data_IF_596105049830
#
_entry.id   IF_596105049830
#
_cell.length_a   1.000
_cell.length_b   1.000
_cell.length_c   1.000
_cell.angle_alpha   90.00
_cell.angle_beta   90.00
_cell.angle_gamma   90.00
#
_symmetry.space_group_name_H-M   'P 1'
#
loop_
_entity.id
_entity.type
_entity.pdbx_description
1 polymer ?
#
# COMPACT_ATOMS: atom_id res chain seq x y z
N UNK A 1 2.64 5.08 37.49
CA UNK A 1 2.03 5.42 36.99
C UNK A 1 0.95 4.79 36.33
N UNK A 2 -0.72 5.62 36.19
CA UNK A 2 -1.68 4.73 35.50
C UNK A 2 -1.47 4.62 34.06
N UNK A 3 -1.19 4.17 33.36
CA UNK A 3 -1.21 4.09 31.47
C UNK A 3 -3.29 3.62 31.41
N UNK A 4 -3.68 3.90 30.22
CA UNK A 4 -4.87 3.62 30.01
C UNK A 4 -4.94 2.53 29.94
N UNK A 5 -5.82 0.92 29.89
CA UNK A 5 -6.25 -0.11 29.93
C UNK A 5 -5.97 -0.41 27.58
N UNK A 6 -6.49 0.35 27.39
CA UNK A 6 -6.33 0.74 25.71
C UNK A 6 -4.51 0.34 25.62
N UNK A 7 -3.71 0.94 25.94
CA UNK A 7 -2.32 1.14 26.10
C UNK A 7 -2.07 -0.28 26.06
N UNK A 8 -2.67 -0.61 27.09
CA UNK A 8 -1.89 -1.96 27.76
C UNK A 8 -2.34 -3.68 26.59
N UNK A 9 -3.36 -3.18 25.89
CA UNK A 9 -3.90 -3.88 25.05
C UNK A 9 -3.01 -4.23 23.36
N UNK A 10 -2.55 -3.11 23.09
CA UNK A 10 -2.12 -2.97 21.86
C UNK A 10 -0.74 -3.48 21.26
N UNK A 11 -0.63 -4.42 20.45
CA UNK A 11 0.06 -4.80 20.07
C UNK A 11 0.67 -3.93 18.41
N UNK A 12 1.99 -3.22 18.46
CA UNK A 12 2.48 -2.26 17.26
C UNK A 12 2.81 -3.19 16.55
N UNK A 13 2.65 -2.48 15.37
CA UNK A 13 3.37 -2.95 13.57
C UNK A 13 4.72 -3.11 13.93
N UNK A 14 5.36 -3.97 13.22
CA UNK A 14 6.47 -3.97 13.57
C UNK A 14 7.13 -3.58 12.01
N UNK A 15 7.49 -2.42 11.96
CA UNK A 15 8.51 -2.05 10.17
C UNK A 15 9.54 -3.09 9.64
N UNK A 16 9.76 -2.47 8.79
CA UNK A 16 11.20 -3.87 7.89
C UNK A 16 12.02 -2.90 8.64
N UNK A 17 13.17 -3.43 8.87
CA UNK A 17 14.66 -3.19 9.60
C UNK A 17 15.28 -1.84 8.88
N UNK A 18 15.83 -1.32 9.78
CA UNK A 18 16.43 0.04 9.10
C UNK A 18 17.86 -0.07 9.77
N UNK A 19 18.67 -1.30 9.78
CA UNK A 19 20.05 -1.33 10.79
C UNK A 19 20.56 0.09 10.30
N UNK A 20 21.79 0.46 11.00
CA UNK A 20 22.57 1.56 10.73
C UNK A 20 24.29 1.40 11.18
N UNK A 21 24.27 -0.25 11.42
CA UNK A 21 25.63 -0.75 11.63
C UNK A 21 26.39 -0.43 10.52
N UNK A 22 25.69 -0.87 9.06
CA UNK A 22 27.00 -1.00 7.40
C UNK A 22 25.73 -0.29 6.74
N UNK A 23 26.07 0.15 5.43
CA UNK A 23 25.63 0.31 4.31
C UNK A 23 24.69 -0.56 3.51
N UNK A 24 23.78 -1.10 3.83
CA UNK A 24 22.96 -2.28 3.04
C UNK A 24 22.52 -1.90 1.62
N UNK A 25 22.16 -2.54 0.61
CA UNK A 25 21.32 -2.89 -0.45
C UNK A 25 19.75 -3.41 -0.24
N UNK A 26 18.85 -1.88 0.37
CA UNK A 26 17.66 -2.11 0.65
C UNK A 26 16.63 -2.71 0.23
N UNK A 27 16.37 -3.20 0.29
CA UNK A 27 14.85 -4.24 -0.95
C UNK A 27 13.90 -4.70 0.34
N UNK A 28 13.31 -4.52 1.56
CA UNK A 28 13.03 -4.39 2.30
C UNK A 28 11.15 -3.99 2.57
N UNK A 29 11.39 -2.60 2.11
CA UNK A 29 10.32 -1.46 2.67
C UNK A 29 9.28 -1.28 1.50
N UNK A 30 9.71 -1.77 -0.27
CA UNK A 30 8.89 -1.21 -1.34
C UNK A 30 9.33 0.14 -1.26
N UNK A 31 10.16 0.65 -1.46
CA UNK A 31 10.53 1.91 -1.75
C UNK A 31 11.10 1.94 -3.40
N UNK A 32 10.86 2.81 -3.93
CA UNK A 32 11.20 3.26 -5.80
C UNK A 32 12.36 3.66 -5.70
N UNK A 33 13.60 2.75 -6.42
CA UNK A 33 15.09 3.10 -6.58
C UNK A 33 15.10 4.24 -6.99
N UNK A 34 14.34 4.68 -7.54
CA UNK A 34 14.50 5.83 -8.59
C UNK A 34 13.91 7.58 -7.87
N UNK A 35 14.84 8.82 -7.93
CA UNK A 35 14.25 9.53 -7.29
C UNK A 35 12.98 10.15 -7.55
N UNK A 36 12.67 11.34 -6.75
CA UNK A 36 11.09 12.20 -7.31
C UNK A 36 11.62 12.73 -9.00
N UNK A 37 10.32 13.31 -9.56
CA UNK A 37 10.86 14.16 -10.46
C UNK A 37 11.61 15.19 -10.92
N UNK A 38 12.62 15.62 -11.70
CA UNK A 38 12.98 16.76 -11.39
C UNK A 38 12.20 18.12 -11.16
N UNK A 39 10.98 18.45 -11.59
CA UNK A 39 10.07 19.81 -11.19
C UNK A 39 10.32 19.53 -9.38
N UNK A 40 10.13 18.65 -9.07
CA UNK A 40 9.99 18.32 -7.58
C UNK A 40 11.22 18.88 -6.90
N UNK A 41 12.33 18.27 -7.75
CA UNK A 41 13.89 18.75 -7.01
C UNK A 41 13.83 20.09 -7.49
N UNK A 42 13.72 21.02 -8.79
CA UNK A 42 13.73 22.21 -9.13
C UNK A 42 12.59 22.81 -7.56
N UNK A 43 11.34 22.80 -7.46
CA UNK A 43 10.56 23.33 -6.11
C UNK A 43 11.28 23.51 -5.38
N UNK A 44 12.21 22.25 -4.40
CA UNK A 44 12.60 22.44 -3.24
C UNK A 44 14.17 22.99 -3.06
N UNK A 45 14.69 23.37 -4.67
CA UNK A 45 15.62 23.98 -4.62
C UNK A 45 15.59 25.45 -4.27
N UNK A 46 14.15 25.84 -4.80
CA UNK A 46 13.88 27.29 -4.97
C UNK A 46 12.79 27.67 -3.73
N UNK A 47 13.07 26.82 -3.16
CA UNK A 47 11.61 26.91 -1.79
C UNK A 47 12.27 28.56 -0.81
N UNK A 48 11.04 29.28 -0.94
CA UNK A 48 10.46 30.45 -0.33
C UNK A 48 10.27 29.47 1.21
N UNK A 49 11.14 29.42 2.37
CA UNK A 49 11.21 29.41 3.36
C UNK A 49 10.33 30.08 4.45
N UNK A 50 10.24 31.61 4.52
CA UNK A 50 9.38 32.13 4.53
C UNK A 50 7.46 31.78 4.74
N UNK A 51 7.17 31.53 3.68
CA UNK A 51 5.69 30.57 3.53
C UNK A 51 5.66 29.72 4.69
N UNK A 52 6.61 29.00 5.25
CA UNK A 52 6.51 27.56 6.44
C UNK A 52 6.05 28.20 7.90
N UNK A 53 6.09 29.65 7.56
CA UNK A 53 5.45 30.01 9.49
C UNK A 53 4.17 30.11 9.13
N UNK A 54 3.25 30.06 8.09
CA UNK A 54 1.69 29.72 8.03
C UNK A 54 0.97 28.37 7.72
N UNK A 55 0.20 28.28 8.34
CA UNK A 55 -0.83 27.01 8.25
C UNK A 55 -1.18 26.72 6.64
N UNK A 56 -0.41 25.30 6.23
CA UNK A 56 -1.77 24.89 5.17
C UNK A 56 -2.69 25.09 4.93
N UNK A 57 -3.20 25.34 3.54
CA UNK A 57 -4.85 24.89 3.76
C UNK A 57 -5.38 23.41 3.83
N UNK A 58 -6.13 23.28 5.05
CA UNK A 58 -6.57 22.22 5.76
C UNK A 58 -7.60 21.39 4.93
N UNK A 59 -8.31 22.07 3.95
CA UNK A 59 -8.89 20.95 2.90
C UNK A 59 -7.88 20.09 1.99
N UNK A 60 -6.95 20.92 1.72
CA UNK A 60 -5.62 20.67 0.76
C UNK A 60 -6.51 20.94 -0.95
N UNK A 61 -7.49 21.95 -0.89
CA UNK A 61 -8.68 21.70 -2.51
C UNK A 61 -7.39 21.92 -3.49
N UNK A 62 -6.59 22.33 -3.88
CA UNK A 62 -5.93 22.41 -5.41
C UNK A 62 -5.08 21.10 -5.07
N UNK A 63 -4.76 20.61 -4.49
CA UNK A 63 -4.38 18.97 -4.20
C UNK A 63 -5.51 18.11 -4.95
N UNK A 64 -6.31 18.13 -4.38
CA UNK A 64 -7.62 17.44 -4.43
C UNK A 64 -8.38 17.84 -5.68
N UNK A 65 -8.14 18.56 -6.51
CA UNK A 65 -8.83 18.88 -7.54
C UNK A 65 -8.10 18.62 -8.50
N UNK A 66 -6.49 18.34 -8.70
CA UNK A 66 -5.82 17.69 -9.36
C UNK A 66 -5.54 16.65 -9.12
N UNK A 67 -5.82 15.56 -8.11
CA UNK A 67 -5.88 14.45 -8.15
C UNK A 67 -7.31 13.83 -9.23
N UNK A 68 -8.63 14.69 -8.55
CA UNK A 68 -9.81 14.62 -9.26
C UNK A 68 -9.73 14.75 -10.50
N UNK A 69 -9.12 15.64 -11.70
CA UNK A 69 -8.89 15.79 -12.81
C UNK A 69 -7.75 14.66 -13.38
N UNK A 70 -6.93 13.93 -12.36
CA UNK A 70 -6.10 12.75 -13.10
C UNK A 70 -7.15 11.65 -13.22
N UNK A 71 -8.12 11.87 -12.15
CA UNK A 71 -8.75 10.62 -12.16
C UNK A 71 -10.22 10.36 -12.83
N UNK A 72 -10.73 12.02 -13.10
CA UNK A 72 -11.97 12.31 -14.03
C UNK A 72 -13.18 12.41 -13.01
N UNK A 73 -12.11 12.50 -11.62
CA UNK A 73 -12.86 12.55 -10.32
C UNK A 73 -13.63 14.71 -10.21
N UNK A 74 -14.34 14.70 -9.16
CA UNK A 74 -14.30 16.00 -8.48
C UNK A 74 -13.85 15.56 -7.48
N UNK A 75 -13.15 17.15 -7.16
CA UNK A 75 -12.45 17.30 -5.56
C UNK A 75 -13.10 16.97 -4.55
N UNK A 76 -14.55 16.54 -4.46
CA UNK A 76 -15.14 16.09 -3.49
C UNK A 76 -15.53 14.71 -3.42
N UNK A 77 -15.19 13.95 -4.56
CA UNK A 77 -14.90 12.60 -4.50
C UNK A 77 -13.11 12.19 -3.65
N UNK A 78 -12.64 12.91 -3.50
CA UNK A 78 -10.91 12.86 -3.15
C UNK A 78 -10.74 13.56 -1.31
N UNK A 79 -10.05 12.53 -0.93
CA UNK A 79 -9.54 12.74 0.40
C UNK A 79 -8.03 12.71 0.57
N UNK A 80 -7.51 13.39 1.19
CA UNK A 80 -5.87 14.08 1.31
C UNK A 80 -5.07 13.61 2.69
N UNK A 81 -4.38 13.27 2.78
CA UNK A 81 -4.41 12.37 4.19
C UNK A 81 -2.54 12.18 4.15
N UNK A 82 -1.95 12.53 5.48
CA UNK A 82 -0.60 11.65 5.44
C UNK A 82 0.35 10.86 5.60
N UNK A 83 0.40 10.46 4.03
CA UNK A 83 0.34 9.02 4.04
C UNK A 83 -0.92 8.06 3.77
N UNK A 84 -1.31 6.87 3.04
CA UNK A 84 -1.97 5.92 2.78
C UNK A 84 -2.31 4.97 4.42
N UNK A 85 -1.43 5.16 5.74
CA UNK A 85 -1.54 4.75 6.44
C UNK A 85 -2.66 5.40 7.49
N UNK A 86 -2.15 7.04 7.16
CA UNK A 86 -3.56 7.85 7.68
C UNK A 86 -5.01 7.61 6.99
N UNK A 87 -4.49 7.82 6.11
CA UNK A 87 -6.00 7.54 4.96
C UNK A 87 -6.98 6.06 5.60
N UNK A 88 -6.05 5.10 5.68
CA UNK A 88 -6.82 3.74 6.43
C UNK A 88 -6.84 3.89 7.57
N UNK A 89 -6.31 4.74 8.24
CA UNK A 89 -6.82 4.56 10.32
C UNK A 89 -8.33 5.47 10.30
N UNK A 90 -8.40 6.07 8.83
CA UNK A 90 -9.67 6.99 9.12
C UNK A 90 -10.84 6.04 8.69
N UNK A 91 -10.11 6.03 7.66
CA UNK A 91 -11.11 4.86 7.05
C UNK A 91 -12.05 3.69 8.29
N UNK A 92 -10.91 2.66 8.27
CA UNK A 92 -11.42 2.04 9.97
C UNK A 92 -12.23 2.74 10.56
N UNK A 93 -11.62 4.12 11.01
CA UNK A 93 -12.58 4.54 12.16
C UNK A 93 -14.00 5.07 11.75
N UNK A 94 -14.24 5.20 10.69
CA UNK A 94 -15.22 6.04 9.75
C UNK A 94 -16.40 4.69 9.64
N UNK A 95 -15.86 3.76 9.11
CA UNK A 95 -16.88 2.78 8.26
C UNK A 95 -16.81 1.35 8.81
N UNK A 96 -16.02 1.13 10.03
CA UNK A 96 -16.22 0.04 10.18
C UNK A 96 -16.56 -0.12 11.93
N UNK A 97 -17.89 -0.82 12.01
CA UNK A 97 -18.39 -1.21 13.79
C UNK A 97 -18.85 -2.32 14.25
N UNK A 98 -18.32 -2.65 14.89
CA UNK A 98 -18.48 -3.72 15.28
C UNK A 98 -19.78 -4.21 15.78
N UNK A 99 -20.87 -3.74 15.83
CA UNK A 99 -22.16 -3.57 16.02
C UNK A 99 -22.95 -4.40 14.58
N UNK A 100 -21.87 -3.61 13.79
CA UNK A 100 -22.79 -4.43 11.97
C UNK A 100 -21.63 -5.45 11.85
N UNK A 101 -21.38 -6.12 12.69
CA UNK A 101 -20.57 -7.49 12.51
C UNK A 101 -18.79 -7.51 11.80
N UNK A 102 -18.62 -8.19 11.80
CA UNK A 102 -17.17 -8.54 11.68
C UNK A 102 -16.57 -7.76 10.31
N UNK A 103 -14.96 -6.95 10.48
CA UNK A 103 -14.51 -6.46 9.22
C UNK A 103 -13.44 -8.11 9.02
N UNK A 104 -13.81 -8.33 7.26
CA UNK A 104 -13.23 -9.16 6.53
C UNK A 104 -12.02 -8.59 5.83
N UNK A 105 -11.22 -9.43 6.21
CA UNK A 105 -9.68 -9.15 5.17
C UNK A 105 -9.80 -10.52 4.83
N UNK A 106 -7.99 -10.34 3.92
CA UNK A 106 -7.48 -11.69 3.37
C UNK A 106 -6.23 -11.89 4.77
N UNK A 107 -6.30 -13.86 5.12
CA UNK A 107 -5.41 -14.33 6.49
C UNK A 107 -3.94 -13.52 5.64
N UNK A 108 -3.78 -13.43 4.35
CA UNK A 108 -2.33 -13.15 3.84
C UNK A 108 -2.81 -11.73 3.16
N UNK A 109 -2.43 -10.55 3.65
CA UNK A 109 -2.64 -9.09 3.45
C UNK A 109 -1.42 -7.98 3.90
N UNK A 110 -2.13 -7.35 4.21
CA UNK A 110 -0.92 -5.99 4.76
C UNK A 110 -1.42 -5.86 6.44
N UNK A 111 -0.01 -6.66 6.73
CA UNK A 111 0.11 -6.98 8.67
C UNK A 111 -0.43 -5.33 9.63
N UNK A 112 -0.94 -4.27 8.78
CA UNK A 112 -1.29 -3.32 9.76
C UNK A 112 -2.75 -3.27 9.81
N UNK A 113 -3.80 -3.99 9.04
CA UNK A 113 -5.74 -4.04 9.02
C UNK A 113 -5.94 -4.66 10.42
N UNK A 114 -5.01 -5.70 10.96
CA UNK A 114 -5.88 -6.09 11.98
C UNK A 114 -4.89 -5.10 13.13
N UNK A 115 -4.06 -4.09 13.19
CA UNK A 115 -3.47 -3.04 14.28
C UNK A 115 -4.77 -1.99 14.34
N UNK A 116 -5.29 -1.79 13.36
CA UNK A 116 -6.27 -0.60 13.56
C UNK A 116 -7.39 -1.19 13.88
N UNK A 117 -7.27 -2.72 13.72
CA UNK A 117 -8.77 -3.01 14.44
C UNK A 117 -8.69 -3.35 16.06
N UNK A 118 -7.58 -3.64 16.44
CA UNK A 118 -7.24 -3.46 17.79
C UNK A 118 -7.38 -2.19 18.58
N UNK A 119 -6.58 -1.36 17.68
CA UNK A 119 -6.55 0.26 18.09
C UNK A 119 -8.09 0.79 18.27
N UNK A 120 -9.24 0.45 17.20
CA UNK A 120 -10.19 0.91 17.16
C UNK A 120 -11.29 0.44 18.22
N UNK A 121 -11.11 -0.90 18.53
CA UNK A 121 -11.40 -2.01 19.09
C UNK A 121 -12.82 -2.46 18.18
N UNK A 122 -12.27 -2.99 16.81
CA UNK A 122 -13.51 -3.21 15.89
C UNK A 122 -13.30 -4.42 15.41
N UNK A 123 -13.99 -6.06 15.57
CA UNK A 123 -13.41 -7.18 15.53
C UNK A 123 -13.61 -7.33 13.66
N UNK A 124 -12.56 -8.54 13.99
CA UNK A 124 -12.88 -9.26 12.09
C UNK A 124 -12.44 -10.24 12.31
N UNK A 125 -12.80 -10.83 11.18
CA UNK A 125 -12.01 -11.87 10.75
C UNK A 125 -11.38 -12.19 9.39
N UNK A 126 -10.44 -13.40 9.61
CA UNK A 126 -9.46 -13.58 8.19
C UNK A 126 -10.12 -14.56 7.62
N UNK A 127 -10.33 -14.00 6.43
CA UNK A 127 -10.22 -15.23 5.59
C UNK A 127 -8.88 -16.09 4.64
N UNK A 128 -9.52 -17.47 4.94
CA UNK A 128 -8.06 -18.29 4.26
C UNK A 128 -7.99 -17.75 2.62
N UNK A 129 -6.34 -17.33 2.82
CA UNK A 129 -6.60 -17.69 1.22
C UNK A 129 -5.93 -19.02 0.05
N UNK A 130 -5.87 -18.49 -0.99
CA UNK A 130 -6.09 -19.79 -1.88
C UNK A 130 -4.57 -20.63 -1.65
N UNK A 131 -4.38 -21.97 -2.23
CA UNK A 131 -2.87 -22.81 -1.70
C UNK A 131 -1.85 -21.74 -2.76
N UNK A 132 -2.57 -20.74 -3.86
CA UNK A 132 -1.77 -19.65 -4.23
C UNK A 132 -1.84 -19.06 -4.10
N UNK A 133 -1.92 -18.19 -2.73
CA UNK A 133 -2.00 -16.87 -1.76
C UNK A 133 -2.39 -16.17 -2.38
N UNK A 134 -2.97 -16.47 -3.69
CA UNK A 134 -4.83 -15.17 -4.04
C UNK A 134 -5.75 -15.22 -3.08
N UNK A 135 -6.42 -13.98 -3.19
CA UNK A 135 -7.53 -13.56 -2.43
C UNK A 135 -9.16 -13.98 -2.77
N UNK A 136 -9.55 -15.00 -1.87
CA UNK A 136 -10.53 -16.10 -2.43
C UNK A 136 -12.39 -14.73 -2.51
N UNK A 137 -12.28 -14.42 -3.62
CA UNK A 137 -13.44 -13.31 -3.84
C UNK A 137 -14.84 -13.97 -3.36
N UNK A 138 -15.14 -15.24 -3.84
CA UNK A 138 -16.36 -16.09 -3.10
C UNK A 138 -16.69 -16.14 -1.73
N UNK A 139 -15.30 -16.20 -1.42
CA UNK A 139 -15.67 -16.32 0.43
C UNK A 139 -15.85 -15.09 0.85
N UNK A 140 -15.38 -13.50 0.97
CA UNK A 140 -15.62 -12.57 1.06
C UNK A 140 -17.47 -12.64 1.01
N UNK A 141 -17.88 -12.87 -0.66
CA UNK A 141 -19.80 -12.50 -0.87
C UNK A 141 -20.54 -13.66 0.11
N UNK A 142 -19.85 -14.81 0.56
CA UNK A 142 -20.76 -15.37 1.15
C UNK A 142 -20.95 -15.17 2.55
N UNK A 143 -19.94 -13.90 3.31
CA UNK A 143 -20.09 -13.44 4.40
C UNK A 143 -20.95 -11.64 4.69
N UNK A 144 -21.93 -11.90 3.80
CA UNK A 144 -23.40 -11.14 4.39
C UNK A 144 -23.26 -10.47 5.20
N UNK A 145 -22.94 -10.91 6.48
CA UNK A 145 -23.39 -10.56 7.91
C UNK A 145 -22.53 -9.69 8.53
N UNK A 146 -21.60 -9.50 7.54
CA UNK A 146 -20.00 -8.68 7.99
C UNK A 146 -20.10 -6.80 8.11
N UNK A 147 -19.12 -6.55 8.68
CA UNK A 147 -19.75 -4.64 8.73
C UNK A 147 -19.18 -3.88 7.70
N UNK A 148 -18.04 -5.08 6.85
CA UNK A 148 -17.67 -4.24 5.40
C UNK A 148 -16.34 -5.17 5.34
N UNK A 149 -15.54 -4.24 4.06
CA UNK A 149 -14.30 -5.66 3.75
C UNK A 149 -13.03 -4.94 3.24
N UNK A 150 -11.67 -5.40 3.31
CA UNK A 150 -11.23 -4.67 3.12
C UNK A 150 -9.71 -5.63 2.64
N UNK A 151 -9.31 -5.10 1.17
CA UNK A 151 -8.14 -5.82 0.94
C UNK A 151 -7.30 -4.69 0.37
N UNK A 152 -5.69 -5.35 0.10
CA UNK A 152 -4.69 -4.61 -1.33
C UNK A 152 -4.98 -5.17 -2.39
N UNK A 153 -5.00 -4.58 -3.29
CA UNK A 153 -5.04 -4.95 -4.57
C UNK A 153 -3.89 -3.64 -5.41
N UNK A 154 -2.75 -4.17 -5.88
CA UNK A 154 -2.26 -5.76 -5.55
C UNK A 154 -1.86 -5.98 -4.65
N UNK A 155 -2.55 -7.52 -3.72
CA UNK A 155 -1.92 -7.34 -2.74
C UNK A 155 -0.46 -7.55 -1.70
N UNK A 156 -0.41 -7.36 -0.48
CA UNK A 156 1.06 -7.29 -0.18
C UNK A 156 1.04 -7.98 0.81
N UNK A 157 1.94 -9.18 1.11
CA UNK A 157 3.08 -9.50 0.85
C UNK A 157 3.13 -10.30 -0.79
N UNK A 158 2.23 -10.77 -1.20
CA UNK A 158 2.31 -11.75 -2.06
C UNK A 158 2.29 -11.55 -3.34
N UNK A 159 1.84 -9.62 -3.98
CA UNK A 159 1.65 -9.16 -5.17
C UNK A 159 0.32 -9.52 -6.26
N UNK A 160 0.01 -10.79 -5.49
CA UNK A 160 -1.04 -11.50 -6.49
C UNK A 160 -2.40 -10.15 -6.52
N UNK A 161 -3.15 -10.29 -7.52
CA UNK A 161 -3.91 -9.17 -8.42
C UNK A 161 -5.13 -9.73 -8.61
N UNK A 162 -5.90 -8.95 -8.07
CA UNK A 162 -7.99 -9.35 -8.85
C UNK A 162 -7.88 -8.48 -9.78
N UNK A 163 -8.62 -8.79 -10.79
CA UNK A 163 -9.14 -8.36 -11.92
C UNK A 163 -10.13 -6.86 -11.80
N UNK A 164 -10.52 -6.23 -12.56
CA UNK A 164 -11.54 -5.29 -12.60
C UNK A 164 -12.70 -6.18 -12.19
N UNK A 165 -12.62 -6.98 -13.30
CA UNK A 165 -13.81 -8.01 -13.34
C UNK A 165 -14.25 -9.38 -11.64
N UNK A 166 -13.06 -9.32 -11.36
CA UNK A 166 -13.00 -9.84 -10.25
C UNK A 166 -13.98 -8.79 -8.85
N UNK A 167 -13.24 -7.60 -8.70
CA UNK A 167 -13.96 -6.70 -8.29
C UNK A 167 -15.08 -6.13 -8.38
N UNK A 168 -15.61 -6.18 -9.83
CA UNK A 168 -17.22 -6.30 -10.34
C UNK A 168 -17.96 -7.01 -9.42
N UNK A 169 -17.41 -8.52 -9.91
CA UNK A 169 -18.22 -9.86 -9.13
C UNK A 169 -18.40 -9.89 -7.91
N UNK A 170 -17.56 -8.72 -7.27
CA UNK A 170 -17.03 -8.66 -5.29
C UNK A 170 -18.45 -7.77 -5.22
N UNK A 171 -18.36 -6.74 -5.87
CA UNK A 171 -19.43 -5.35 -5.67
C UNK A 171 -20.59 -5.87 -6.19
N UNK A 172 -20.85 -6.65 -6.93
CA UNK A 172 -22.39 -7.30 -7.44
C UNK A 172 -23.16 -7.91 -6.87
N UNK A 173 -22.08 -8.91 -6.04
CA UNK A 173 -22.88 -9.64 -5.16
C UNK A 173 -22.23 -9.90 -3.97
N UNK A 174 -22.01 -8.26 -3.22
CA UNK A 174 -22.01 -8.04 -1.50
C UNK A 174 -22.71 -7.18 -1.57
N UNK A 175 -23.24 -6.95 -0.02
CA UNK A 175 -24.19 -5.90 -0.08
C UNK A 175 -23.62 -4.30 0.04
N UNK A 176 -24.70 -4.10 -0.56
CA UNK A 176 -23.91 -2.36 -1.46
C UNK A 176 -24.05 -1.59 -0.38
N UNK A 177 -24.97 -1.92 1.18
CA UNK A 177 -25.14 -0.48 2.16
C UNK A 177 -23.67 -1.35 3.04
N UNK A 178 -22.62 -2.49 2.59
CA UNK A 178 -21.60 -2.40 3.47
C UNK A 178 -20.13 -2.13 2.50
N UNK A 179 -19.23 -0.96 3.30
CA UNK A 179 -17.53 -0.59 2.54
C UNK A 179 -17.34 -1.40 1.88
N UNK A 180 -16.55 -1.39 0.85
CA UNK A 180 -15.22 -1.93 0.43
C UNK A 180 -14.79 -0.91 0.27
N UNK A 181 -13.23 -1.72 1.24
CA UNK A 181 -11.95 -0.93 1.22
C UNK A 181 -11.29 -1.26 0.45
N UNK A 182 -10.96 -0.77 -0.94
CA UNK A 182 -9.33 -1.61 -1.88
C UNK A 182 -8.37 -0.62 -1.67
N UNK A 183 -7.42 -1.21 -1.00
CA UNK A 183 -6.07 -0.71 -1.20
C UNK A 183 -5.13 -0.98 -2.28
N UNK A 184 -4.75 0.09 -3.24
CA UNK A 184 -4.42 0.43 -4.79
C UNK A 184 -2.99 1.02 -4.35
N UNK A 185 -1.80 0.62 -3.24
CA UNK A 185 -0.88 1.27 -2.91
C UNK A 185 -0.12 0.89 -3.87
N UNK A 186 -0.04 -0.28 -4.62
CA UNK A 186 0.96 -1.06 -5.95
C UNK A 186 0.26 -0.77 -6.94
N UNK A 187 -0.92 -0.88 -7.51
CA UNK A 187 -1.40 -0.37 -9.05
C UNK A 187 -1.07 -0.28 -9.82
N UNK A 188 0.03 0.87 -9.64
CA UNK A 188 0.38 1.59 -11.14
C UNK A 188 1.78 0.93 -11.61
N UNK A 189 2.26 -0.50 -10.65
CA UNK A 189 3.40 -0.99 -11.33
C UNK A 189 2.22 -2.45 -12.68
N UNK A 190 1.49 -2.05 -12.79
CA UNK A 190 0.46 -3.17 -13.80
C UNK A 190 -0.51 -3.82 -13.83
N UNK A 191 -1.54 -3.28 -12.69
CA UNK A 191 -2.99 -3.75 -12.44
C UNK A 191 -3.48 -2.40 -12.98
N UNK A 192 -4.57 -2.33 -12.94
CA UNK A 192 -6.01 -1.68 -13.51
C UNK A 192 -6.86 -1.19 -12.19
N UNK A 193 -6.66 0.25 -12.29
CA UNK A 193 -7.12 0.30 -11.39
C UNK A 193 -9.17 0.59 -10.98
N UNK A 194 -9.70 0.09 -9.49
CA UNK A 194 -11.23 0.42 -9.77
C UNK A 194 -12.09 1.87 -10.01
N UNK A 195 -11.18 2.72 -9.99
CA UNK A 195 -11.83 3.94 -10.34
C UNK A 195 -12.87 3.85 -11.09
N UNK A 196 -12.68 3.57 -11.94
CA UNK A 196 -14.12 3.51 -13.34
C UNK A 196 -15.56 3.04 -12.39
N UNK A 197 -15.22 2.19 -11.34
CA UNK A 197 -16.68 1.07 -10.51
C UNK A 197 -16.75 2.38 -9.98
N UNK A 198 -16.32 3.15 -9.25
CA UNK A 198 -16.61 4.40 -8.50
C UNK A 198 -18.03 5.02 -8.76
N UNK A 199 -18.11 5.17 -10.51
CA UNK A 199 -19.45 6.11 -10.23
C UNK A 199 -20.66 4.66 -10.09
N UNK A 200 -20.45 3.72 -10.19
CA UNK A 200 -21.99 2.76 -10.30
C UNK A 200 -21.91 2.01 -8.69
N UNK A 201 -20.65 2.25 -8.28
CA UNK A 201 -21.00 1.76 -6.33
C UNK A 201 -20.43 2.45 -5.34
N UNK A 202 -21.24 3.15 -4.87
CA UNK A 202 -21.26 4.16 -3.75
C UNK A 202 -20.95 3.86 -2.89
N UNK A 203 -20.33 2.36 -2.46
CA UNK A 203 -19.94 1.74 -1.14
C UNK A 203 -18.46 1.45 -1.48
N UNK A 204 -17.90 1.21 -2.76
CA UNK A 204 -16.21 1.78 -2.99
C UNK A 204 -15.23 2.80 -2.56
N UNK A 205 -14.62 2.33 -1.77
CA UNK A 205 -13.35 3.03 -1.36
C UNK A 205 -12.06 2.67 -1.99
N UNK A 206 -11.11 3.84 -2.23
CA UNK A 206 -9.67 3.44 -3.03
C UNK A 206 -8.73 3.75 -2.52
N UNK A 207 -7.91 3.54 -1.96
CA UNK A 207 -6.82 4.02 -1.13
C UNK A 207 -5.55 4.15 -1.95
N UNK A 208 -4.62 5.49 -2.10
CA UNK A 208 -3.89 5.62 -2.72
C UNK A 208 -2.84 5.96 -2.29
N UNK A 209 -1.19 5.65 -2.97
CA UNK A 209 0.14 6.67 -1.86
C UNK A 209 0.92 7.18 -2.60
N UNK A 210 1.33 8.18 -2.86
CA UNK A 210 2.77 8.74 -3.51
C UNK A 210 4.08 8.19 -2.93
N UNK A 211 4.23 7.00 -2.05
CA UNK A 211 4.86 6.72 -1.59
C UNK A 211 5.62 5.71 -2.51
N UNK A 212 4.74 4.91 -3.28
CA UNK A 212 5.57 3.88 -4.33
C UNK A 212 5.57 4.27 -5.99
N UNK A 213 4.80 4.22 -6.34
CA UNK A 213 4.73 4.72 -7.81
C UNK A 213 5.15 5.99 -8.31
N UNK A 214 5.37 6.93 -7.11
CA UNK A 214 5.50 8.40 -7.24
C UNK A 214 7.09 8.85 -6.53
N UNK A 215 7.62 8.08 -6.08
CA UNK A 215 9.07 7.56 -5.81
C UNK A 215 9.51 9.19 -4.00
N UNK A 216 8.01 9.31 -3.47
CA UNK A 216 7.83 10.51 -2.37
C UNK A 216 7.39 9.44 -1.21
N UNK A 217 7.95 8.46 -0.70
CA UNK A 217 7.65 7.82 0.60
C UNK A 217 8.15 8.77 1.56
N UNK A 218 8.96 9.72 1.58
CA UNK A 218 9.63 10.23 2.57
C UNK A 218 8.49 11.95 2.99
N UNK A 219 7.85 12.10 1.68
CA UNK A 219 7.14 13.55 1.55
C UNK A 219 5.52 13.01 2.76
N UNK A 220 5.56 12.05 2.66
CA UNK A 220 4.00 11.13 3.20
C UNK A 220 2.99 11.77 2.89
N UNK A 221 2.46 11.72 1.84
CA UNK A 221 1.23 11.72 1.26
C UNK A 221 0.18 10.27 0.43
N UNK A 222 -0.74 10.48 1.09
CA UNK A 222 -1.42 9.49 0.46
C UNK A 222 -3.15 10.05 0.51
N UNK A 223 -4.06 9.42 -0.30
CA UNK A 223 -5.46 10.07 -0.42
C UNK A 223 -6.45 8.39 -0.57
N UNK A 224 -7.32 8.94 -0.84
CA UNK A 224 -9.12 8.34 -0.68
C UNK A 224 -9.68 8.66 -1.91
N UNK A 225 -10.19 7.74 -2.71
CA UNK A 225 -11.15 8.31 -3.58
C UNK A 225 -12.60 7.74 -3.45
N UNK A 226 -13.47 8.34 -3.12
CA UNK A 226 -14.99 7.34 -3.00
C UNK A 226 -16.22 8.19 -3.48
N UNK A 227 -17.26 8.29 -2.94
CA UNK A 227 -18.54 9.03 -3.20
C UNK A 227 -18.35 10.34 -1.71
N UNK A 228 -18.98 11.13 -2.76
CA UNK A 228 -18.89 12.60 -1.75
C UNK A 228 -19.24 12.31 -0.18
N UNK A 229 -20.22 11.27 -0.25
CA UNK A 229 -20.84 11.11 1.33
C UNK A 229 -19.92 10.78 2.02
N UNK A 230 -19.03 9.67 1.31
CA UNK A 230 -17.68 9.18 2.48
C UNK A 230 -16.44 9.64 2.70
N UNK A 231 -16.40 11.01 1.44
CA UNK A 231 -15.40 11.42 1.50
C UNK A 231 -15.74 12.42 2.56
N UNK A 232 -17.14 12.84 2.91
CA UNK A 232 -18.00 14.09 4.26
C UNK A 232 -17.07 13.38 5.04
N UNK A 233 -17.54 11.58 5.85
CA UNK A 233 -17.15 11.46 6.68
C UNK A 233 -15.75 11.08 7.26
N UNK A 234 -15.30 11.26 6.14
CA UNK A 234 -13.37 10.93 6.42
C UNK A 234 -12.99 12.58 6.65
N UNK A 235 -13.64 13.58 6.09
CA UNK A 235 -13.17 14.93 6.35
C UNK A 235 -13.59 15.23 7.94
N UNK A 236 -14.58 14.51 8.49
CA UNK A 236 -15.28 14.96 9.94
C UNK A 236 -14.68 13.65 11.12
N UNK A 237 -13.88 13.11 10.37
CA UNK A 237 -13.14 11.97 10.81
C UNK A 237 -11.27 12.93 11.74
N UNK A 238 -11.22 13.28 10.35
CA UNK A 238 -9.84 14.57 10.56
C UNK A 238 -9.84 15.52 11.35
N UNK A 239 -11.15 16.15 11.09
CA UNK A 239 -11.17 17.18 11.93
C UNK A 239 -11.53 17.40 13.62
N UNK A 240 -11.96 16.25 13.58
CA UNK A 240 -12.26 15.54 15.06
C UNK A 240 -10.54 15.44 15.29
N UNK A 241 -9.75 15.11 14.81
CA UNK A 241 -8.28 14.29 15.06
C UNK A 241 -7.22 15.42 14.89
N UNK A 242 -7.16 16.12 13.99
CA UNK A 242 -6.18 16.80 13.29
C UNK A 242 -6.37 17.59 12.09
N UNK A 243 -6.74 18.74 12.33
CA UNK A 243 -7.26 19.75 10.99
C UNK A 243 -6.31 19.79 10.22
N UNK A 244 -5.02 19.51 10.38
CA UNK A 244 -3.94 20.36 9.67
C UNK A 244 -2.83 18.95 9.00
N UNK A 245 -3.52 18.10 8.89
CA UNK A 245 -2.69 16.79 8.61
C UNK A 245 -1.52 16.86 7.72
N UNK A 246 -1.85 17.37 6.40
CA UNK A 246 -0.85 17.49 5.20
C UNK A 246 -0.24 18.85 5.13
N UNK A 247 1.21 18.99 5.20
CA UNK A 247 2.14 20.21 5.17
C UNK A 247 1.94 21.35 3.90
N UNK A 248 2.12 22.14 3.63
CA UNK A 248 2.19 23.37 2.71
C UNK A 248 3.16 22.16 1.62
N UNK A 249 4.57 21.83 1.89
CA UNK A 249 5.66 21.40 1.24
C UNK A 249 4.96 20.27 0.68
N UNK A 250 4.00 19.10 1.11
CA UNK A 250 3.60 17.84 1.03
C UNK A 250 2.49 18.30 -0.16
N UNK A 251 1.63 19.41 0.18
CA UNK A 251 0.28 19.79 -0.61
C UNK A 251 1.01 19.76 -1.96
N UNK A 252 2.13 21.01 -1.81
CA UNK A 252 2.86 21.68 -2.95
C UNK A 252 3.79 20.40 -3.99
N UNK A 253 4.53 19.48 -3.36
CA UNK A 253 4.99 18.41 -3.59
C UNK A 253 4.26 17.66 -4.83
N UNK A 254 3.10 17.35 -4.17
CA UNK A 254 2.07 16.55 -4.88
C UNK A 254 1.57 16.84 -5.69
N UNK A 255 1.12 18.45 -6.01
CA UNK A 255 0.33 18.76 -6.75
C UNK A 255 1.85 18.96 -8.24
N UNK A 256 2.72 19.16 -7.97
CA UNK A 256 4.24 18.99 -8.84
C UNK A 256 4.10 17.63 -9.76
N UNK A 257 3.99 16.78 -8.77
CA UNK A 257 4.37 15.27 -9.27
C UNK A 257 3.20 14.57 -10.06
N UNK A 258 1.77 15.22 -9.71
CA UNK A 258 0.85 14.95 -10.20
C UNK A 258 1.13 15.67 -11.98
N UNK A 259 1.85 16.50 -12.09
CA UNK A 259 1.69 17.25 -13.08
C UNK A 259 2.58 16.55 -14.38
N UNK A 260 4.58 15.26 -13.52
CA UNK A 260 4.99 14.82 -14.39
C UNK A 260 4.59 13.39 -14.40
N UNK A 261 3.43 13.31 -15.09
CA UNK A 261 2.81 11.65 -15.49
C UNK A 261 3.84 11.16 -16.34
N UNK A 262 4.62 11.40 -17.07
CA UNK A 262 4.96 10.71 -17.85
C UNK A 262 6.77 10.16 -17.52
N UNK A 263 7.06 11.27 -16.29
CA UNK A 263 7.83 10.81 -15.96
C UNK A 263 8.15 9.29 -14.53
N UNK A 264 7.02 9.53 -14.28
CA UNK A 264 6.72 8.82 -13.14
C UNK A 264 6.23 7.30 -14.17
N UNK A 265 5.58 7.65 -15.08
CA UNK A 265 4.91 6.03 -16.48
C UNK A 265 6.04 5.55 -17.04
N UNK A 266 7.37 6.29 -16.92
CA UNK A 266 8.55 5.74 -17.30
C UNK A 266 9.32 5.26 -16.58
N UNK A 267 9.48 5.40 -15.25
CA UNK A 267 10.01 4.92 -14.29
C UNK A 267 9.14 3.40 -13.78
N UNK A 268 7.63 3.53 -13.59
CA UNK A 268 7.28 2.85 -13.09
C UNK A 268 7.34 1.25 -14.49
N UNK A 269 7.23 1.79 -15.76
CA UNK A 269 7.22 0.97 -16.48
C UNK A 269 9.08 -0.07 -16.51
N UNK A 270 9.86 0.69 -16.18
CA UNK A 270 11.65 0.41 -15.66
C UNK A 270 11.05 -1.02 -14.44
N UNK A 271 10.61 -0.48 -13.72
CA UNK A 271 10.20 -1.32 -12.43
C UNK A 271 9.90 -3.01 -13.52
N UNK A 272 8.62 -2.50 -13.66
CA UNK A 272 7.33 -3.61 -14.38
C UNK A 272 9.06 -4.26 -14.88
N UNK A 273 9.72 -3.83 -15.59
CA UNK A 273 10.84 -4.64 -16.98
C UNK A 273 11.59 -5.37 -16.15
N UNK A 274 11.87 -4.76 -15.26
CA UNK A 274 13.11 -5.44 -14.26
C UNK A 274 12.58 -6.45 -13.14
N UNK A 275 11.24 -6.28 -12.47
CA UNK A 275 10.71 -7.38 -11.72
C UNK A 275 10.19 -8.36 -12.29
N UNK A 276 9.95 -8.76 -14.01
CA UNK A 276 9.15 -9.25 -14.92
C UNK A 276 11.02 -10.19 -15.36
N UNK A 277 12.03 -9.85 -15.59
CA UNK A 277 13.23 -10.02 -15.98
C UNK A 277 13.78 -11.07 -14.81
N UNK A 278 13.94 -10.77 -13.33
CA UNK A 278 14.11 -10.77 -12.46
C UNK A 278 13.21 -12.44 -12.22
N UNK A 279 12.31 -12.22 -12.13
CA UNK A 279 11.13 -13.38 -11.98
C UNK A 279 11.14 -14.56 -12.82
N UNK A 280 11.62 -13.90 -14.16
CA UNK A 280 12.36 -15.27 -15.20
C UNK A 280 13.46 -15.54 -14.65
N UNK A 281 14.77 -15.24 -14.34
CA UNK A 281 15.97 -15.92 -13.79
C UNK A 281 15.78 -16.46 -12.35
N UNK A 282 14.85 -15.81 -11.42
CA UNK A 282 14.41 -16.62 -10.62
C UNK A 282 13.96 -18.07 -10.83
N UNK A 283 13.08 -18.16 -11.48
CA UNK A 283 12.29 -19.01 -11.98
C UNK A 283 13.48 -20.36 -12.67
N UNK A 284 14.33 -19.48 -13.47
CA UNK A 284 15.41 -20.68 -14.12
C UNK A 284 16.40 -21.29 -13.16
N UNK A 285 16.66 -20.81 -12.33
CA UNK A 285 16.85 -21.23 -10.55
C UNK A 285 16.41 -22.00 -9.88
N UNK A 286 15.21 -22.40 -10.39
CA UNK A 286 14.54 -23.41 -9.27
C UNK A 286 13.90 -22.83 -8.12
N UNK A 287 13.46 -20.89 -8.40
CA UNK A 287 13.01 -20.86 -7.30
C UNK A 287 11.52 -20.67 -7.27
N UNK A 288 10.47 -20.53 -6.55
CA UNK A 288 8.69 -20.49 -6.64
C UNK A 288 8.77 -18.89 -6.64
N UNK A 289 8.51 -18.50 -7.87
CA UNK A 289 8.17 -16.91 -7.94
C UNK A 289 6.54 -16.78 -8.03
N UNK A 290 5.64 -15.72 -6.76
CA UNK A 290 4.36 -16.03 -7.24
C UNK A 290 4.21 -14.85 -8.65
N UNK A 291 3.18 -14.65 -8.93
CA UNK A 291 3.21 -13.38 -10.19
C UNK A 291 2.58 -12.51 -9.54
N UNK A 292 3.25 -10.98 -9.99
CA UNK A 292 3.22 -9.90 -9.21
C UNK A 292 3.18 -8.99 -9.99
N UNK A 293 2.04 -7.69 -9.28
CA UNK A 293 1.55 -6.36 -10.26
C UNK A 293 1.62 -5.30 -8.94
N UNK A 294 2.86 -6.22 -8.31
CA UNK A 294 3.69 -4.76 -7.66
C UNK A 294 4.56 -4.24 -7.96
N UNK A 295 5.22 -3.47 -6.58
CA UNK A 295 7.36 -3.12 -6.92
C UNK A 295 8.05 -4.27 -6.48
N UNK A 296 7.63 -5.36 -5.89
CA UNK A 296 8.46 -6.28 -5.35
C UNK A 296 7.58 -7.74 -5.78
N UNK A 297 8.91 -8.71 -5.74
CA UNK A 297 8.61 -10.22 -5.64
C UNK A 297 8.56 -10.83 -4.51
N UNK A 298 7.71 -11.71 -4.09
CA UNK A 298 7.25 -12.66 -3.12
C UNK A 298 7.41 -14.17 -4.28
N UNK A 299 8.78 -14.70 -3.04
CA UNK A 299 9.79 -15.64 -3.68
C UNK A 299 9.85 -16.47 -2.67
N UNK A 300 10.04 -18.04 -2.85
CA UNK A 300 10.42 -19.22 -2.02
C UNK A 300 11.36 -20.26 -3.03
N UNK A 301 12.67 -21.00 -1.85
CA UNK A 301 13.34 -21.76 -2.84
C UNK A 301 13.03 -23.17 -1.74
N UNK A 302 12.10 -24.35 -2.54
CA UNK A 302 12.13 -26.25 -2.41
C UNK A 302 12.84 -26.34 -1.11
N UNK A 303 12.79 -26.90 0.41
CA UNK A 303 13.75 -27.35 1.39
C UNK A 303 14.51 -25.99 1.76
N UNK A 304 14.15 -24.76 1.38
CA UNK A 304 14.58 -23.51 2.06
C UNK A 304 13.98 -22.84 2.93
N UNK A 305 14.24 -22.65 4.04
CA UNK A 305 13.39 -22.29 4.92
C UNK A 305 13.54 -20.71 4.43
N UNK A 306 12.22 -19.62 4.48
CA UNK A 306 12.56 -17.95 3.82
C UNK A 306 13.30 -17.30 5.06
N UNK A 307 12.96 -17.65 6.49
CA UNK A 307 14.20 -17.30 7.76
C UNK A 307 15.41 -17.42 6.99
N UNK A 308 15.92 -18.70 6.68
CA UNK A 308 17.48 -18.63 6.45
C UNK A 308 17.75 -18.03 4.82
N UNK A 309 16.52 -17.76 4.11
CA UNK A 309 16.97 -17.12 3.04
C UNK A 309 17.43 -15.51 3.21
N UNK A 310 16.80 -14.99 4.44
CA UNK A 310 16.68 -13.78 4.63
C UNK A 310 18.08 -13.38 5.16
N UNK A 311 18.25 -14.19 6.70
CA UNK A 311 19.47 -14.34 7.11
C UNK A 311 21.25 -14.30 6.12
N UNK A 312 20.96 -14.97 5.75
CA UNK A 312 22.15 -15.15 4.40
C UNK A 312 22.24 -14.23 3.42
N UNK A 313 21.44 -14.02 2.98
CA UNK A 313 21.43 -12.19 2.37
C UNK A 313 21.49 -11.34 3.05
N UNK A 314 21.20 -11.15 4.22
CA UNK A 314 21.78 -9.42 5.44
C UNK A 314 23.29 -10.31 5.64
N UNK A 315 24.03 -10.76 5.79
CA UNK A 315 24.76 -10.73 5.83
C UNK A 315 25.78 -10.81 4.94
N UNK A 316 25.27 -11.30 3.51
CA UNK A 316 25.67 -10.20 2.43
C UNK A 316 25.43 -8.78 2.09
N UNK A 317 25.11 -8.28 3.20
CA UNK A 317 24.85 -6.73 3.38
C UNK A 317 23.53 -6.65 2.25
N UNK A 318 22.53 -7.53 2.35
CA UNK A 318 21.47 -7.42 1.77
C UNK A 318 20.17 -7.70 2.21
N UNK A 319 19.33 -6.30 2.54
CA UNK A 319 17.87 -6.68 3.19
C UNK A 319 16.34 -7.13 1.99
N UNK A 320 16.25 -8.22 3.01
CA UNK A 320 14.85 -8.24 2.10
C UNK A 320 14.05 -8.69 3.40
N UNK A 321 12.42 -8.71 2.90
CA UNK A 321 11.69 -9.02 3.83
C UNK A 321 11.14 -10.39 3.97
N UNK A 322 10.97 -10.73 5.54
CA UNK A 322 10.50 -12.30 6.06
C UNK A 322 9.53 -12.28 6.61
N UNK A 323 8.69 -12.95 6.91
CA UNK A 323 7.04 -12.84 7.11
C UNK A 323 7.19 -14.36 8.14
N UNK A 324 7.06 -14.53 9.82
CA UNK A 324 6.52 -15.40 10.32
C UNK A 324 5.79 -16.66 10.26
N UNK A 325 4.53 -15.44 9.87
CA UNK A 325 3.46 -16.60 9.07
C UNK A 325 3.42 -17.97 8.67
N UNK A 326 2.72 -18.71 9.06
CA UNK A 326 2.59 -20.26 8.71
C UNK A 326 2.69 -20.00 7.31
N UNK A 327 1.35 -19.62 6.39
CA UNK A 327 1.68 -19.69 4.69
C UNK A 327 2.58 -18.82 4.41
N UNK A 328 3.36 -18.38 4.37
CA UNK A 328 3.90 -17.39 3.73
C UNK A 328 5.72 -17.32 4.48
N UNK A 329 6.08 -18.15 5.57
CA UNK A 329 7.26 -18.48 6.53
C UNK A 329 8.20 -18.97 5.63
N UNK A 330 8.24 -19.71 4.53
CA UNK A 330 9.06 -20.40 3.58
C UNK A 330 9.54 -19.27 2.39
N UNK A 331 9.09 -17.97 2.31
CA UNK A 331 8.81 -17.01 1.11
C UNK A 331 9.62 -15.68 2.09
N UNK A 332 9.99 -15.42 1.10
CA UNK A 332 10.64 -13.07 1.00
C UNK A 332 10.07 -12.86 0.40
N UNK A 333 9.71 -11.25 0.79
CA UNK A 333 8.94 -10.29 -0.28
C UNK A 333 10.99 -9.73 -0.34
N UNK A 334 11.07 -9.34 -2.25
CA UNK A 334 12.17 -8.75 -2.70
C UNK A 334 11.70 -7.43 -2.83
N UNK A 335 11.86 -6.28 -2.92
CA UNK A 335 11.72 -5.21 -3.45
C UNK A 335 12.40 -5.02 -4.48
N UNK A 336 11.86 -4.55 -5.84
CA UNK A 336 13.06 -4.59 -7.44
C UNK A 336 13.51 -3.14 -7.07
N UNK A 337 14.27 -3.16 -7.13
CA UNK A 337 15.60 -2.21 -6.77
C UNK A 337 16.29 -1.74 -8.88
N UNK A 338 16.87 -1.09 -8.89
CA UNK A 338 17.74 -0.87 -10.12
C UNK A 338 17.73 -1.97 -11.09
N UNK A 339 17.99 -2.21 -12.16
CA UNK A 339 18.98 -3.24 -12.66
C UNK A 339 20.04 -3.65 -12.29
N UNK A 340 20.89 -3.07 -11.83
CA UNK A 340 22.13 -3.44 -10.99
C UNK A 340 22.43 -3.82 -10.10
N UNK A 341 21.18 -3.12 -9.19
CA UNK A 341 20.37 -3.93 -8.24
C UNK A 341 20.13 -5.02 -8.20
N UNK A 342 19.34 -5.40 -9.20
CA UNK A 342 18.76 -7.03 -8.98
C UNK A 342 20.10 -7.87 -9.76
N UNK A 343 20.76 -7.39 -10.35
CA UNK A 343 21.92 -8.42 -10.48
C UNK A 343 22.62 -8.74 -9.30
N UNK A 344 23.41 -7.84 -8.98
CA UNK A 344 24.22 -7.91 -7.39
C UNK A 344 23.21 -8.84 -6.92
N UNK A 345 22.14 -8.62 -6.39
CA UNK A 345 21.24 -9.73 -5.49
C UNK A 345 21.22 -10.62 -6.48
N UNK A 346 20.95 -11.46 -7.71
CA UNK A 346 20.66 -12.54 -8.33
C UNK A 346 22.04 -13.29 -8.20
N UNK A 347 23.34 -12.69 -8.40
CA UNK A 347 24.64 -13.31 -7.72
C UNK A 347 24.73 -14.05 -6.96
N UNK A 348 24.69 -13.44 -5.87
CA UNK A 348 24.27 -13.48 -4.47
C UNK A 348 23.56 -14.53 -4.30
N UNK A 349 21.86 -14.79 -4.92
CA UNK A 349 21.42 -15.89 -4.76
C UNK A 349 21.88 -16.94 -5.33
N UNK A 350 22.52 -17.07 -6.14
CA UNK A 350 22.97 -18.22 -7.24
C UNK A 350 23.98 -18.77 -6.40
N UNK A 351 24.95 -17.74 -5.22
CA UNK A 351 26.31 -18.13 -4.74
C UNK A 351 25.90 -18.99 -3.48
N UNK A 352 24.26 -18.84 -2.59
CA UNK A 352 24.45 -19.20 -1.49
C UNK A 352 23.16 -20.35 -1.58
N UNK A 353 22.20 -20.34 -2.76
CA UNK A 353 21.60 -21.33 -2.40
C UNK A 353 21.62 -22.19 -4.23
#
# INVERSE_FOLDING_TARGET
>A
MNLSQRVKKLKPYVPGEQPQDRKYLKLNTNENPYPPSPQVKKFLQNLDADRLRLYPDHLAIKLREKIGERYGLNKDQVFVSNGSDEALSFCFYALFDSLNGKLLFPEVTYSFYPVYCDYYGIEYEKIPVTRELAIPVEEFVKRKGSCGLVFANPNAPTGTYLTLKDILYLLENYPPEKPVLVDEAYIDFGGESAVPLLRDHKNLLLVRTFSKSMCLAGVRLGFVMAGKELIDALVTVKDSFNSYPVSTLTQKIGEIALSDESYYRSINNKIIAVRESFSSDLGKLGWTVLPSKANFVFTGKQGVPGKEIYMKLKERGILVRHFDAEKVRDFVRITIGTPEDMERLLGQMKTLF
#
